data_IF_183471814815
#
_entry.id   IF_183471814815
#
_cell.length_a   1.000
_cell.length_b   1.000
_cell.length_c   1.000
_cell.angle_alpha   90.00
_cell.angle_beta   90.00
_cell.angle_gamma   90.00
#
_symmetry.space_group_name_H-M   'P 1'
#
loop_
_entity.id
_entity.type
_entity.pdbx_description
1 polymer ?
#
# COMPACT_ATOMS: atom_id res chain seq x y z
N UNK A 1 -42.33 -40.38 39.74
CA UNK A 1 -43.15 -40.15 38.37
C UNK A 1 -42.58 -39.33 37.34
N UNK A 2 -42.06 -39.60 36.18
CA UNK A 2 -43.12 -40.60 34.89
C UNK A 2 -42.66 -38.69 34.47
N UNK A 3 -42.53 -38.84 32.82
CA UNK A 3 -42.36 -39.33 32.27
C UNK A 3 -41.70 -38.51 30.70
N UNK A 4 -40.68 -38.84 30.18
CA UNK A 4 -40.27 -39.98 28.90
C UNK A 4 -41.36 -39.86 28.06
N UNK A 5 -40.57 -39.57 26.49
CA UNK A 5 -41.30 -39.77 25.70
C UNK A 5 -41.25 -38.58 24.37
N UNK A 6 -40.14 -39.08 23.27
CA UNK A 6 -40.24 -39.30 22.48
C UNK A 6 -40.84 -38.64 21.17
N UNK A 7 -40.48 -38.40 19.89
CA UNK A 7 -40.04 -39.67 19.15
C UNK A 7 -39.50 -39.04 17.56
N UNK A 8 -38.84 -39.56 16.91
CA UNK A 8 -38.61 -40.24 15.53
C UNK A 8 -38.86 -39.44 14.35
N UNK A 9 -38.40 -39.72 13.29
CA UNK A 9 -37.90 -40.59 12.79
C UNK A 9 -36.47 -40.10 11.62
N UNK A 10 -35.90 -40.80 10.86
CA UNK A 10 -35.40 -42.06 10.54
C UNK A 10 -33.94 -42.55 9.58
N UNK A 11 -33.29 -43.56 10.17
CA UNK A 11 -32.47 -44.52 9.73
C UNK A 11 -32.52 -44.14 8.37
N UNK A 12 -31.30 -45.28 7.41
CA UNK A 12 -30.47 -46.54 7.38
C UNK A 12 -28.89 -46.08 7.10
N UNK A 13 -28.40 -46.71 7.63
CA UNK A 13 -27.09 -48.25 7.20
C UNK A 13 -26.30 -47.56 6.44
N UNK A 14 -25.16 -48.17 6.79
CA UNK A 14 -23.92 -48.98 6.06
C UNK A 14 -23.16 -48.68 4.71
N UNK A 15 -21.94 -48.66 5.31
CA UNK A 15 -20.35 -49.78 4.29
C UNK A 15 -19.78 -49.42 5.01
N UNK A 16 -19.58 -50.60 6.04
CA UNK A 16 -19.18 -52.41 6.02
C UNK A 16 -17.52 -51.82 5.09
N UNK A 17 -16.41 -51.79 6.03
CA UNK A 17 -15.05 -51.46 5.65
C UNK A 17 -14.47 -53.03 4.92
N UNK A 18 -14.36 -53.09 4.13
CA UNK A 18 -13.53 -54.53 3.15
C UNK A 18 -12.06 -54.03 3.43
N UNK A 19 -11.34 -54.64 3.91
CA UNK A 19 -10.14 -55.00 4.04
C UNK A 19 -10.04 -55.92 2.83
N UNK A 20 -9.74 -55.67 1.84
CA UNK A 20 -8.98 -56.16 0.62
C UNK A 20 -7.27 -56.30 0.83
N UNK A 21 -6.30 -56.69 1.47
CA UNK A 21 -5.01 -57.21 0.88
C UNK A 21 -4.96 -57.66 -0.66
N UNK A 22 -4.37 -56.58 -1.34
CA UNK A 22 -4.53 -56.67 -2.97
C UNK A 22 -2.78 -55.92 -2.97
N UNK A 23 -1.55 -56.76 -3.14
CA UNK A 23 -0.15 -56.39 -3.26
C UNK A 23 0.62 -55.69 -4.23
N UNK A 24 -0.66 -55.64 -5.61
CA UNK A 24 -0.20 -54.91 -6.85
C UNK A 24 -0.44 -53.81 -7.19
N UNK A 25 -1.02 -53.29 -6.04
CA UNK A 25 -1.76 -51.69 -6.46
C UNK A 25 -1.33 -50.54 -5.03
N UNK A 26 0.34 -51.02 -4.88
CA UNK A 26 1.04 -50.45 -3.71
C UNK A 26 2.11 -49.44 -4.20
N UNK A 27 2.65 -50.36 -5.58
CA UNK A 27 3.77 -49.73 -6.03
C UNK A 27 3.45 -48.23 -7.09
N UNK A 28 2.30 -48.13 -7.54
CA UNK A 28 1.76 -47.07 -8.82
C UNK A 28 1.64 -45.76 -7.89
N UNK A 29 1.04 -46.10 -6.20
CA UNK A 29 0.55 -44.70 -5.76
C UNK A 29 1.63 -44.25 -4.87
N UNK A 30 2.64 -44.88 -4.17
CA UNK A 30 3.97 -44.39 -3.83
C UNK A 30 4.63 -43.27 -4.53
N UNK A 31 4.74 -43.82 -5.73
CA UNK A 31 5.18 -42.60 -6.80
C UNK A 31 5.11 -41.32 -7.09
N UNK A 32 3.79 -41.22 -7.15
CA UNK A 32 3.10 -39.79 -7.48
C UNK A 32 3.04 -39.10 -6.15
N UNK A 33 3.13 -39.85 -4.87
CA UNK A 33 2.91 -38.70 -3.30
C UNK A 33 4.54 -39.03 -3.23
N UNK A 34 5.63 -39.12 -3.70
CA UNK A 34 6.84 -38.68 -3.30
C UNK A 34 7.33 -37.79 -4.24
N UNK A 35 6.61 -37.73 -5.59
CA UNK A 35 6.90 -36.50 -6.56
C UNK A 35 6.58 -35.73 -6.08
N UNK A 36 4.82 -35.16 -5.49
CA UNK A 36 4.43 -34.16 -5.41
C UNK A 36 5.44 -34.11 -3.64
N UNK A 37 5.73 -34.41 -3.04
CA UNK A 37 6.32 -33.80 -1.73
C UNK A 37 7.87 -33.27 -1.57
N UNK A 38 8.63 -33.77 -2.99
CA UNK A 38 9.58 -32.91 -3.55
C UNK A 38 9.33 -31.60 -4.13
N UNK A 39 7.91 -31.39 -4.92
CA UNK A 39 8.13 -30.21 -5.61
C UNK A 39 7.44 -29.21 -4.19
N UNK A 40 7.26 -29.23 -3.01
CA UNK A 40 6.66 -27.98 -2.20
C UNK A 40 8.31 -27.84 -1.60
N UNK A 41 9.19 -28.72 -1.19
CA UNK A 41 10.63 -28.44 -0.30
C UNK A 41 11.15 -27.71 -1.18
N UNK A 42 11.30 -27.62 -2.36
CA UNK A 42 12.50 -26.92 -3.27
C UNK A 42 11.54 -25.07 -3.71
N UNK A 43 10.41 -25.14 -2.68
CA UNK A 43 10.17 -23.73 -3.20
C UNK A 43 10.06 -22.86 -2.01
N UNK A 44 10.24 -23.26 -0.53
CA UNK A 44 10.90 -22.73 0.07
C UNK A 44 12.60 -22.47 0.77
N UNK A 45 13.38 -21.85 -0.25
CA UNK A 45 14.76 -21.69 0.50
C UNK A 45 15.16 -20.93 -1.07
N UNK A 46 14.49 -19.92 -1.58
CA UNK A 46 14.84 -18.68 -2.16
C UNK A 46 15.15 -17.26 -0.75
N UNK A 47 16.28 -17.74 -0.28
CA UNK A 47 17.39 -16.81 0.35
C UNK A 47 17.16 -15.71 -0.48
N UNK A 48 16.44 -14.52 0.38
CA UNK A 48 16.83 -13.35 -0.28
C UNK A 48 18.43 -13.16 -0.26
N UNK A 49 19.17 -13.05 -1.03
CA UNK A 49 20.32 -12.98 -1.56
C UNK A 49 20.56 -11.26 -1.80
N UNK A 50 20.36 -10.67 -1.03
CA UNK A 50 20.56 -8.86 -1.05
C UNK A 50 22.17 -8.26 -1.77
N UNK A 51 23.05 -9.66 -1.82
CA UNK A 51 24.33 -9.37 -2.55
C UNK A 51 24.30 -8.70 -4.33
N UNK A 52 22.98 -9.37 -4.57
CA UNK A 52 22.48 -9.68 -6.13
C UNK A 52 22.19 -8.09 -6.41
N UNK A 53 21.76 -7.74 -5.68
CA UNK A 53 21.06 -6.51 -5.58
C UNK A 53 21.92 -4.77 -5.99
N UNK A 54 22.84 -5.45 -4.90
CA UNK A 54 23.79 -4.03 -5.32
C UNK A 54 24.92 -4.33 -6.13
N UNK A 55 25.16 -5.59 -7.08
CA UNK A 55 25.86 -5.54 -8.38
C UNK A 55 25.18 -4.78 -9.30
N UNK A 56 24.29 -5.01 -9.81
CA UNK A 56 23.59 -4.95 -10.65
C UNK A 56 23.28 -3.09 -10.63
N UNK A 57 23.46 -2.79 -9.40
CA UNK A 57 23.24 -0.69 -9.10
C UNK A 57 25.02 -0.57 -9.96
N UNK A 58 26.03 -1.35 -10.52
CA UNK A 58 27.61 -1.03 -10.82
C UNK A 58 27.60 -1.10 -12.37
N UNK A 59 26.74 -1.94 -13.07
CA UNK A 59 26.13 -2.51 -14.21
C UNK A 59 25.69 -1.63 -15.12
N UNK A 60 25.42 -0.14 -14.61
CA UNK A 60 24.85 0.74 -15.08
C UNK A 60 25.67 2.39 -15.25
N UNK A 61 27.00 1.52 -15.06
CA UNK A 61 28.26 2.91 -14.93
C UNK A 61 29.11 2.51 -16.19
N UNK A 62 29.32 1.20 -16.98
CA UNK A 62 30.21 1.12 -17.78
C UNK A 62 29.49 1.01 -19.27
N UNK A 63 29.17 1.83 -20.05
CA UNK A 63 28.50 2.20 -21.27
C UNK A 63 29.77 3.33 -21.88
N UNK A 64 31.07 2.73 -21.90
CA UNK A 64 31.79 3.35 -23.23
C UNK A 64 31.76 3.62 -24.09
N UNK A 65 31.16 4.74 -24.92
CA UNK A 65 30.78 4.02 -26.08
C UNK A 65 32.10 4.43 -27.21
N UNK A 66 32.37 3.15 -28.00
CA UNK A 66 32.99 3.25 -28.91
C UNK A 66 32.93 2.38 -30.44
N UNK A 67 32.17 2.44 -30.63
CA UNK A 67 32.58 2.64 -32.36
C UNK A 67 31.18 2.53 -33.42
N UNK A 68 31.69 3.19 -34.39
CA UNK A 68 30.47 3.59 -35.48
C UNK A 68 29.73 5.08 -35.53
N UNK A 69 30.37 5.94 -35.81
CA UNK A 69 29.82 6.57 -37.08
C UNK A 69 31.12 7.52 -36.86
N UNK A 70 32.18 7.90 -38.00
CA UNK A 70 32.81 8.92 -38.44
C UNK A 70 32.02 10.29 -39.38
N UNK A 71 32.04 11.18 -38.85
CA UNK A 71 31.65 12.20 -39.39
C UNK A 71 31.83 13.61 -39.28
N UNK A 72 32.75 14.57 -39.73
CA UNK A 72 33.58 15.56 -39.42
C UNK A 72 32.76 16.81 -38.63
N UNK A 73 33.94 17.29 -37.77
CA UNK A 73 34.00 18.36 -37.58
C UNK A 73 33.10 19.19 -37.64
N UNK A 74 32.22 19.89 -36.66
CA UNK A 74 31.74 21.15 -36.47
C UNK A 74 31.38 21.53 -35.21
N UNK A 75 32.70 21.95 -34.38
CA UNK A 75 32.52 22.65 -33.17
C UNK A 75 31.20 23.74 -32.78
N UNK A 76 30.18 23.39 -32.31
CA UNK A 76 29.38 24.36 -31.03
C UNK A 76 29.21 23.72 -29.91
N UNK A 77 29.49 23.88 -28.99
CA UNK A 77 29.11 23.92 -27.52
C UNK A 77 27.76 24.06 -27.51
N UNK A 78 27.08 23.27 -27.23
CA UNK A 78 25.87 22.82 -26.66
C UNK A 78 25.49 23.07 -25.14
N UNK A 79 26.01 23.31 -24.25
CA UNK A 79 25.85 23.67 -22.82
C UNK A 79 24.27 24.01 -22.92
N UNK A 80 22.97 23.31 -22.50
CA UNK A 80 22.04 23.66 -22.28
C UNK A 80 21.06 22.67 -22.58
N UNK A 81 20.95 21.40 -22.58
CA UNK A 81 19.52 20.33 -22.60
C UNK A 81 18.78 20.15 -21.37
N UNK A 82 19.59 20.78 -20.11
CA UNK A 82 18.37 21.11 -19.05
C UNK A 82 16.98 22.03 -18.95
N UNK A 83 17.02 22.79 -19.92
CA UNK A 83 16.37 23.56 -20.25
C UNK A 83 14.92 23.77 -21.30
N UNK A 84 15.36 22.27 -21.62
CA UNK A 84 13.52 21.93 -22.67
C UNK A 84 12.57 21.21 -22.01
N UNK A 85 12.55 20.28 -20.42
CA UNK A 85 11.93 20.22 -19.91
C UNK A 85 11.99 21.12 -18.65
N UNK A 86 11.18 21.65 -18.22
CA UNK A 86 10.81 22.29 -16.93
C UNK A 86 10.66 21.63 -15.18
N UNK A 87 10.45 22.18 -14.25
CA UNK A 87 10.45 20.74 -13.09
C UNK A 87 9.17 19.94 -13.26
N UNK A 88 8.52 20.26 -14.06
CA UNK A 88 7.18 18.87 -14.26
C UNK A 88 7.84 18.06 -15.39
N UNK A 89 8.22 18.21 -16.24
CA UNK A 89 8.87 17.25 -16.92
C UNK A 89 9.96 16.49 -16.53
N UNK A 90 10.78 16.94 -15.37
CA UNK A 90 11.89 16.36 -14.86
C UNK A 90 11.48 15.41 -14.22
N UNK A 91 10.55 15.79 -12.92
CA UNK A 91 9.33 14.78 -12.08
C UNK A 91 8.75 13.92 -12.66
N UNK A 92 8.45 13.68 -13.89
CA UNK A 92 7.81 13.27 -15.16
C UNK A 92 8.57 11.72 -15.17
N UNK A 93 9.78 12.27 -15.84
CA UNK A 93 11.30 11.92 -15.94
C UNK A 93 11.34 10.70 -14.39
N UNK A 94 11.03 10.97 -13.26
CA UNK A 94 11.74 10.68 -12.13
C UNK A 94 10.91 9.74 -12.00
N UNK A 95 9.89 10.07 -11.99
CA UNK A 95 8.14 9.02 -11.70
C UNK A 95 8.65 7.53 -13.11
N UNK A 96 8.76 8.01 -14.14
CA UNK A 96 8.87 6.61 -14.97
C UNK A 96 10.20 6.03 -14.91
N UNK A 97 11.70 6.54 -14.86
CA UNK A 97 12.57 6.12 -14.36
C UNK A 97 13.45 5.09 -12.82
N UNK A 98 12.41 5.89 -11.66
CA UNK A 98 12.37 5.34 -10.60
C UNK A 98 11.23 5.57 -10.06
N UNK A 99 10.08 4.93 -10.58
CA UNK A 99 9.05 5.26 -10.11
C UNK A 99 8.53 4.97 -8.71
N UNK A 100 8.73 3.88 -7.59
CA UNK A 100 8.46 3.76 -6.12
C UNK A 100 9.38 4.66 -5.70
N UNK A 101 10.67 4.89 -5.75
CA UNK A 101 11.27 5.68 -4.72
C UNK A 101 10.84 7.39 -5.54
N UNK A 102 10.79 7.91 -6.50
CA UNK A 102 10.10 8.90 -6.77
C UNK A 102 8.19 9.26 -5.66
N UNK A 103 7.89 8.32 -6.05
CA UNK A 103 6.42 8.42 -5.21
C UNK A 103 6.27 8.12 -3.95
N UNK A 104 7.54 7.39 -3.35
CA UNK A 104 7.61 7.20 -2.06
C UNK A 104 8.36 9.12 -1.14
N UNK A 105 9.54 9.27 -1.98
CA UNK A 105 9.82 10.99 -1.19
C UNK A 105 8.91 11.89 -1.93
N UNK A 106 7.75 11.51 -2.52
CA UNK A 106 6.71 12.76 -2.91
C UNK A 106 5.71 12.35 -1.95
N UNK A 107 5.38 11.06 -1.28
CA UNK A 107 4.46 11.07 -0.34
C UNK A 107 4.97 10.94 0.75
N UNK A 108 6.43 10.97 1.20
CA UNK A 108 7.09 11.60 2.46
C UNK A 108 7.10 13.04 2.64
N UNK A 109 6.89 13.88 1.89
CA UNK A 109 7.19 15.68 1.29
C UNK A 109 5.16 15.79 1.96
N UNK A 110 4.36 15.47 1.25
CA UNK A 110 3.23 15.43 1.44
C UNK A 110 3.10 15.37 2.77
N UNK A 111 3.31 13.96 3.41
CA UNK A 111 2.78 13.85 5.16
C UNK A 111 3.45 14.99 5.59
N UNK A 112 5.25 15.21 5.48
CA UNK A 112 5.36 16.24 6.33
C UNK A 112 4.78 17.65 6.40
N UNK A 113 4.30 18.14 5.10
CA UNK A 113 3.24 19.26 4.99
C UNK A 113 2.04 18.88 5.72
N UNK A 114 1.39 17.82 5.90
CA UNK A 114 0.08 17.55 6.20
C UNK A 114 0.26 17.73 7.71
N UNK A 115 1.90 17.13 8.34
CA UNK A 115 1.75 17.28 9.87
C UNK A 115 2.11 18.73 10.13
N UNK A 116 2.85 18.97 9.48
CA UNK A 116 3.44 20.86 9.77
C UNK A 116 1.92 21.81 10.04
N UNK A 117 0.96 21.65 8.89
CA UNK A 117 -0.48 22.49 8.78
C UNK A 117 -1.07 21.74 10.01
N UNK A 118 -1.21 20.11 10.22
CA UNK A 118 -1.72 19.58 11.54
C UNK A 118 -1.22 20.71 12.87
N UNK A 119 0.01 21.02 13.27
CA UNK A 119 0.84 21.09 14.57
C UNK A 119 0.21 22.79 14.34
N UNK A 120 0.49 23.62 12.99
CA UNK A 120 0.61 25.17 13.38
C UNK A 120 -0.66 25.36 13.31
N UNK A 121 -2.18 24.63 13.04
CA UNK A 121 -3.27 24.51 13.64
C UNK A 121 -3.95 24.09 14.90
N UNK A 122 -2.98 23.37 15.76
CA UNK A 122 -3.78 23.06 17.04
C UNK A 122 -2.47 23.62 17.91
N UNK A 123 -1.24 24.00 17.44
CA UNK A 123 -0.25 24.40 18.63
C UNK A 123 -1.04 26.06 18.93
N UNK A 124 -0.81 26.40 20.36
CA UNK A 124 -0.42 27.99 20.40
C UNK A 124 0.75 28.21 19.85
N UNK A 125 0.72 29.34 19.47
CA UNK A 125 1.87 30.61 18.91
C UNK A 125 3.23 30.47 18.85
N UNK A 126 3.04 29.70 20.72
CA UNK A 126 4.21 29.95 21.74
C UNK A 126 4.92 28.34 21.81
N UNK A 127 4.63 27.49 21.13
CA UNK A 127 5.24 26.01 21.21
C UNK A 127 5.39 25.48 20.05
N UNK A 128 6.62 24.62 20.33
CA UNK A 128 7.07 24.18 19.16
C UNK A 128 6.53 23.23 18.89
N UNK A 129 7.15 22.85 16.88
CA UNK A 129 6.47 21.72 16.16
C UNK A 129 7.53 20.63 16.81
N UNK A 130 6.72 19.79 16.84
CA UNK A 130 7.11 18.28 17.05
C UNK A 130 8.17 17.43 15.95
N UNK A 131 9.19 17.71 15.88
CA UNK A 131 10.13 17.20 14.60
C UNK A 131 9.78 15.62 14.85
N UNK A 132 9.82 14.86 15.91
CA UNK A 132 10.12 13.44 16.34
C UNK A 132 8.81 12.91 15.27
N UNK A 133 7.71 13.53 15.59
CA UNK A 133 5.86 13.38 14.95
C UNK A 133 6.70 13.85 13.47
N UNK A 134 7.01 14.72 13.24
CA UNK A 134 7.21 14.98 11.37
C UNK A 134 8.09 14.04 10.87
N UNK A 135 8.66 13.26 11.92
CA UNK A 135 9.95 12.60 11.46
C UNK A 135 9.32 11.05 11.10
N UNK A 136 8.73 10.86 11.89
CA UNK A 136 7.41 9.58 11.96
C UNK A 136 6.40 9.63 11.10
N UNK A 137 5.72 11.00 10.45
CA UNK A 137 5.14 10.93 9.30
C UNK A 137 5.60 10.81 7.83
N UNK A 138 6.97 11.70 8.04
CA UNK A 138 7.39 11.66 7.00
C UNK A 138 8.13 9.59 6.35
N UNK A 139 8.84 9.14 7.92
CA UNK A 139 8.84 7.84 7.58
C UNK A 139 7.42 6.87 7.11
N UNK A 140 6.25 6.92 7.59
CA UNK A 140 5.32 6.71 7.26
C UNK A 140 5.09 6.36 5.74
N UNK A 141 4.96 7.80 5.20
CA UNK A 141 5.02 8.55 3.85
C UNK A 141 5.93 7.67 2.89
N UNK A 142 7.07 7.53 3.54
CA UNK A 142 8.32 7.44 2.41
C UNK A 142 8.59 5.58 2.60
N UNK A 143 8.45 4.57 3.84
CA UNK A 143 8.24 3.83 3.74
C UNK A 143 7.51 2.65 3.38
N UNK A 144 5.82 3.19 4.17
CA UNK A 144 4.92 2.20 3.71
C UNK A 144 4.02 2.93 2.85
N UNK A 145 3.48 4.14 3.08
CA UNK A 145 2.37 4.53 2.13
C UNK A 145 2.69 5.05 0.58
N UNK A 146 4.01 5.30 0.32
CA UNK A 146 4.42 5.37 -1.24
C UNK A 146 4.51 3.83 -1.99
N UNK A 147 5.23 3.18 -1.34
CA UNK A 147 5.24 1.79 -2.14
C UNK A 147 4.08 1.33 -2.42
N UNK A 148 2.77 1.39 -0.88
CA UNK A 148 1.84 0.97 -0.83
C UNK A 148 0.88 0.91 -2.57
N UNK A 149 0.97 2.61 -2.12
CA UNK A 149 -0.22 3.16 -3.26
C UNK A 149 0.80 3.13 -4.88
N UNK A 150 1.84 3.16 -4.69
CA UNK A 150 2.26 2.35 -6.19
C UNK A 150 1.93 1.06 -6.63
N UNK A 151 2.01 -0.01 -5.70
CA UNK A 151 1.23 -1.36 -6.01
C UNK A 151 0.17 -1.29 -6.03
N UNK A 152 -0.75 -0.84 -5.37
CA UNK A 152 -2.19 -0.62 -5.45
C UNK A 152 -2.75 0.02 -6.39
N UNK A 153 -2.37 1.03 -6.88
CA UNK A 153 -3.19 2.00 -7.96
C UNK A 153 -2.49 0.90 -9.75
N UNK A 154 -1.39 0.19 -9.37
CA UNK A 154 -1.02 -0.46 -10.53
C UNK A 154 -2.29 -1.90 -10.39
N UNK A 155 -1.90 -2.57 -9.26
CA UNK A 155 -3.02 -4.16 -9.24
C UNK A 155 -4.34 -3.51 -9.70
N UNK A 156 -4.68 -2.62 -9.08
CA UNK A 156 -6.42 -2.09 -9.42
C UNK A 156 -6.57 -1.69 -11.12
N UNK A 157 -5.25 -1.09 -11.67
CA UNK A 157 -5.52 -0.86 -12.53
C UNK A 157 -5.37 -2.02 -14.01
N UNK A 158 -4.64 -3.06 -13.34
CA UNK A 158 -4.49 -4.11 -14.10
C UNK A 158 -5.53 -5.03 -14.07
N UNK A 159 -6.23 -5.17 -12.85
CA UNK A 159 -7.58 -6.17 -12.52
C UNK A 159 -8.71 -5.22 -13.42
N UNK A 160 -8.49 -4.33 -13.17
CA UNK A 160 -9.88 -2.99 -14.01
C UNK A 160 -9.42 -2.03 -15.07
N UNK A 161 -8.99 -2.69 -16.17
CA UNK A 161 -8.50 -1.99 -16.86
C UNK A 161 -8.92 -0.24 -17.74
N UNK A 162 -10.17 -0.88 -17.78
CA UNK A 162 -11.45 0.39 -18.25
C UNK A 162 -11.47 0.94 -17.26
N UNK A 163 -12.18 2.20 -18.08
CA UNK A 163 -12.40 3.74 -17.03
C UNK A 163 -13.79 4.10 -17.40
N UNK A 164 -14.78 3.31 -17.60
CA UNK A 164 -16.34 3.24 -17.64
C UNK A 164 -16.50 3.35 -16.17
N UNK A 165 -17.70 3.90 -15.42
CA UNK A 165 -18.37 3.83 -14.53
C UNK A 165 -18.82 2.69 -13.63
N UNK A 166 -18.96 1.53 -14.23
CA UNK A 166 -18.71 0.60 -13.57
C UNK A 166 -17.79 0.18 -13.04
N UNK A 167 -17.01 0.33 -13.92
CA UNK A 167 -15.50 -0.46 -13.17
C UNK A 167 -14.96 0.76 -12.67
N UNK A 168 -15.03 2.08 -12.29
CA UNK A 168 -14.94 2.56 -11.87
C UNK A 168 -15.05 2.35 -10.64
N UNK A 169 -16.52 2.35 -10.18
CA UNK A 169 -16.91 2.17 -8.96
C UNK A 169 -16.76 0.50 -8.23
N UNK A 170 -16.43 -0.39 -9.26
CA UNK A 170 -15.57 -1.54 -8.44
C UNK A 170 -14.50 -1.28 -8.27
N UNK A 171 -13.41 -0.51 -8.46
CA UNK A 171 -11.89 0.17 -7.96
C UNK A 171 -12.41 0.66 -7.11
N UNK A 172 -13.65 1.68 -6.60
CA UNK A 172 -13.49 2.08 -5.22
C UNK A 172 -14.24 1.35 -4.15
N UNK A 173 -15.51 0.69 -4.30
CA UNK A 173 -15.53 -0.64 -3.78
C UNK A 173 -14.51 -1.20 -2.79
N UNK A 174 -13.32 -1.92 -4.26
CA UNK A 174 -12.45 -2.23 -3.23
C UNK A 174 -11.32 -1.66 -2.42
N UNK A 175 -11.07 -0.58 -3.01
CA UNK A 175 -10.65 0.14 -2.29
C UNK A 175 -10.84 0.83 -0.70
N UNK A 176 -12.36 0.77 -0.76
CA UNK A 176 -13.28 1.11 0.51
C UNK A 176 -13.43 -0.23 1.61
N UNK A 177 -13.64 -1.28 1.17
CA UNK A 177 -13.44 -2.66 1.54
C UNK A 177 -12.26 -3.34 2.07
N UNK A 178 -10.78 -3.09 1.35
CA UNK A 178 -9.57 -4.07 1.23
C UNK A 178 -8.74 -2.83 1.89
N UNK A 179 -8.57 -2.00 0.75
CA UNK A 179 -7.42 -1.07 1.02
C UNK A 179 -7.34 -0.29 1.94
N UNK A 180 -8.82 0.57 2.30
CA UNK A 180 -9.12 1.33 3.42
C UNK A 180 -8.74 0.85 4.65
N UNK A 181 -9.49 -0.05 5.13
CA UNK A 181 -9.48 -0.82 6.48
C UNK A 181 -7.98 -1.49 6.40
N UNK A 182 -7.34 -1.63 5.80
CA UNK A 182 -5.52 -2.39 5.94
C UNK A 182 -4.48 -0.90 6.32
N UNK A 183 -4.57 -0.10 5.56
CA UNK A 183 -3.85 1.34 5.60
C UNK A 183 -4.49 2.22 6.61
N UNK A 184 -5.65 2.60 7.12
CA UNK A 184 -5.88 2.75 8.58
C UNK A 184 -5.22 2.32 9.83
N UNK A 185 -5.40 0.74 9.44
CA UNK A 185 -5.32 -0.39 10.79
C UNK A 185 -3.33 -0.18 11.12
N UNK A 186 -2.61 0.01 9.44
CA UNK A 186 -1.50 0.20 9.25
C UNK A 186 -0.57 1.51 10.05
N UNK A 187 -1.52 2.48 9.68
CA UNK A 187 -1.47 3.91 10.03
C UNK A 187 -1.21 3.84 11.54
N UNK A 188 -2.37 3.67 12.29
CA UNK A 188 -2.38 3.69 13.83
C UNK A 188 -1.85 2.61 14.29
N UNK A 189 -1.36 0.85 14.00
CA UNK A 189 -0.29 0.47 14.75
C UNK A 189 0.94 0.94 14.44
N UNK A 190 1.50 1.37 13.21
CA UNK A 190 2.79 2.03 12.68
C UNK A 190 3.28 3.11 13.74
N UNK A 191 2.50 4.34 13.75
CA UNK A 191 2.24 4.92 14.50
C UNK A 191 1.92 5.39 15.75
N UNK A 192 1.93 4.13 17.19
CA UNK A 192 1.51 3.71 17.89
C UNK A 192 2.34 3.15 18.35
N UNK A 193 3.55 2.19 17.70
CA UNK A 193 4.33 1.31 18.10
C UNK A 193 5.78 2.29 18.12
N UNK A 194 6.27 3.33 17.20
CA UNK A 194 6.98 4.36 16.85
C UNK A 194 6.56 5.63 18.44
N UNK A 195 6.05 5.61 18.82
CA UNK A 195 5.43 6.32 20.08
C UNK A 195 5.69 5.73 21.41
N UNK A 196 6.12 4.18 21.03
CA UNK A 196 6.82 3.12 22.06
C UNK A 196 5.61 2.31 23.15
N UNK A 197 4.56 2.67 22.48
CA UNK A 197 3.10 1.93 22.53
C UNK A 197 3.26 0.23 23.36
N UNK A 198 2.90 -0.48 23.88
CA UNK A 198 2.61 -1.59 23.83
C UNK A 198 1.43 -2.26 23.30
N UNK A 199 1.40 -3.69 22.53
CA UNK A 199 0.61 -4.11 22.23
C UNK A 199 -0.69 -3.82 23.08
N UNK A 200 -1.15 -3.92 24.01
CA UNK A 200 -2.40 -3.80 24.30
C UNK A 200 -2.74 -2.67 24.26
N UNK A 201 -1.93 -1.25 24.23
CA UNK A 201 -2.01 0.03 24.03
C UNK A 201 -2.50 -0.07 22.17
N UNK A 202 -1.58 -0.12 21.78
CA UNK A 202 -2.02 -0.46 20.14
C UNK A 202 -3.47 -0.89 19.78
N UNK A 203 -3.64 -2.42 20.80
CA UNK A 203 -5.22 -2.82 20.40
C UNK A 203 -6.59 -1.96 20.97
N UNK A 204 -6.25 -1.52 21.84
CA UNK A 204 -6.76 0.05 22.53
C UNK A 204 -6.93 0.87 21.66
N UNK A 205 -6.07 1.68 21.58
CA UNK A 205 -5.75 3.02 20.08
C UNK A 205 -6.68 1.98 19.28
N UNK A 206 -6.41 1.44 18.25
CA UNK A 206 -7.44 0.41 17.16
C UNK A 206 -9.13 0.55 17.13
N UNK A 207 -9.13 0.08 18.56
CA UNK A 207 -10.55 -0.12 18.77
C UNK A 207 -11.33 1.04 19.07
N UNK A 208 -10.71 2.42 19.71
CA UNK A 208 -10.70 3.49 19.80
C UNK A 208 -11.31 4.39 18.47
N UNK A 209 -10.17 4.15 17.81
CA UNK A 209 -10.23 5.11 17.04
C UNK A 209 -10.27 4.15 15.03
N UNK A 210 -10.21 3.20 14.96
CA UNK A 210 -10.36 2.89 13.79
C UNK A 210 -12.12 2.71 13.30
N UNK A 211 -12.87 2.39 13.52
CA UNK A 211 -14.60 2.31 13.46
C UNK A 211 -14.81 4.44 13.13
N UNK A 212 -14.41 5.09 13.48
CA UNK A 212 -14.94 6.49 13.86
C UNK A 212 -14.38 6.81 12.11
N UNK A 213 -12.53 6.59 12.51
CA UNK A 213 -11.79 7.20 11.40
C UNK A 213 -12.44 6.03 10.03
N UNK A 214 -12.88 5.49 10.25
CA UNK A 214 -13.82 4.93 8.72
C UNK A 214 -14.88 5.16 8.54
N UNK A 215 -15.65 5.72 9.31
CA UNK A 215 -16.66 6.22 8.96
C UNK A 215 -16.95 7.76 8.29
N UNK A 216 -16.15 8.47 9.17
CA UNK A 216 -15.86 9.50 8.25
C UNK A 216 -15.04 9.97 6.95
N UNK A 217 -14.00 8.56 6.95
CA UNK A 217 -13.55 8.35 5.94
C UNK A 217 -14.52 7.84 4.47
N UNK A 218 -15.43 6.85 4.72
CA UNK A 218 -16.30 6.96 3.57
C UNK A 218 -17.18 7.97 3.48
N UNK A 219 -17.30 8.92 3.72
CA UNK A 219 -18.09 9.98 3.25
C UNK A 219 -16.73 10.49 2.32
N UNK A 220 -15.95 10.79 2.43
CA UNK A 220 -14.74 11.57 1.95
C UNK A 220 -14.02 10.97 0.63
N UNK A 221 -13.72 10.00 0.83
CA UNK A 221 -12.71 9.02 0.15
C UNK A 221 -13.25 8.09 -1.36
N UNK A 222 -14.57 7.62 -0.76
CA UNK A 222 -15.11 7.56 -2.34
C UNK A 222 -15.35 8.86 -3.54
N UNK A 223 -15.61 10.26 -3.22
CA UNK A 223 -15.15 11.18 -3.90
C UNK A 223 -14.29 11.07 -4.65
N UNK A 224 -13.32 11.36 -3.86
CA UNK A 224 -11.51 11.58 -4.32
C UNK A 224 -11.01 10.32 -4.97
N UNK A 225 -11.60 9.10 -4.76
CA UNK A 225 -11.44 7.62 -5.36
C UNK A 225 -12.00 8.02 -6.84
N UNK A 226 -13.17 8.16 -7.20
CA UNK A 226 -13.80 8.51 -7.91
C UNK A 226 -13.25 9.63 -9.13
N UNK A 227 -12.62 10.90 -8.60
CA UNK A 227 -12.14 11.25 -9.14
C UNK A 227 -10.51 11.45 -9.72
N UNK A 228 -9.85 10.50 -9.12
CA UNK A 228 -8.68 9.66 -9.30
C UNK A 228 -8.92 8.80 -10.13
N UNK A 229 -9.69 7.34 -10.12
CA UNK A 229 -9.58 6.65 -10.92
C UNK A 229 -9.95 6.81 -12.10
N UNK A 230 -11.39 7.82 -12.43
CA UNK A 230 -12.12 7.77 -13.76
C UNK A 230 -11.02 9.25 -14.57
N UNK A 231 -10.32 10.05 -13.85
CA UNK A 231 -9.64 11.35 -14.60
C UNK A 231 -8.47 10.99 -14.41
N UNK A 232 -7.58 10.74 -13.80
CA UNK A 232 -6.42 10.79 -13.29
C UNK A 232 -5.33 9.64 -14.04
N UNK A 233 -4.30 9.40 -15.08
CA UNK A 233 -3.49 8.44 -15.40
C UNK A 233 -2.67 7.64 -14.21
N UNK A 234 -2.30 5.98 -14.32
CA UNK A 234 -2.38 5.20 -13.38
C UNK A 234 -1.04 5.59 -12.82
N UNK A 235 0.22 6.20 -13.41
CA UNK A 235 1.32 6.77 -13.05
C UNK A 235 1.35 7.98 -12.29
N UNK A 236 0.05 8.49 -11.99
CA UNK A 236 -0.13 10.11 -11.44
C UNK A 236 -1.18 9.57 -10.26
N UNK A 237 -2.28 8.54 -10.11
CA UNK A 237 -3.10 8.34 -9.05
C UNK A 237 -2.21 8.36 -8.12
N UNK A 238 -1.04 7.99 -7.56
CA UNK A 238 -0.47 8.18 -5.99
C UNK A 238 -0.31 9.16 -5.89
N UNK A 239 0.54 10.41 -7.03
CA UNK A 239 0.36 11.71 -6.49
C UNK A 239 -0.76 12.29 -5.97
N UNK A 240 -2.27 11.95 -6.64
CA UNK A 240 -3.11 13.09 -6.29
C UNK A 240 -3.54 11.97 -5.28
N UNK A 241 -3.83 10.94 -5.00
CA UNK A 241 -4.16 10.40 -3.67
C UNK A 241 -3.94 10.52 -2.30
N UNK A 242 -2.41 11.05 -2.35
CA UNK A 242 -1.30 11.40 -1.10
C UNK A 242 -2.01 13.12 -0.96
N UNK A 243 -2.19 13.92 -1.96
CA UNK A 243 -2.96 15.56 -2.13
C UNK A 243 -4.36 14.96 -1.64
N UNK A 244 -5.13 14.37 -1.52
CA UNK A 244 -6.05 13.94 -1.09
C UNK A 244 -5.74 14.16 0.62
N UNK A 245 -5.31 13.00 0.66
CA UNK A 245 -4.60 12.61 2.52
C UNK A 245 -3.97 14.09 2.84
N UNK A 246 -3.38 14.90 2.53
CA UNK A 246 -3.02 16.35 3.43
C UNK A 246 -4.34 16.81 3.63
N UNK A 247 -5.36 17.15 2.46
CA UNK A 247 -6.47 17.80 2.54
C UNK A 247 -7.41 17.36 3.15
N UNK A 248 -7.91 15.64 3.72
CA UNK A 248 -8.04 15.40 4.75
C UNK A 248 -7.51 15.55 6.11
N UNK A 249 -6.14 15.41 6.48
CA UNK A 249 -5.49 15.84 7.56
C UNK A 249 -5.54 17.39 7.61
N UNK A 250 -5.65 18.25 7.05
CA UNK A 250 -6.25 19.44 7.20
C UNK A 250 -7.68 19.75 7.74
N UNK A 251 -8.76 19.31 7.18
CA UNK A 251 -9.75 19.43 7.42
C UNK A 251 -10.31 18.34 8.92
N UNK A 252 -9.52 17.49 8.85
CA UNK A 252 -9.41 16.62 10.04
C UNK A 252 -9.06 17.71 12.02
N UNK A 253 -8.25 18.23 11.09
CA UNK A 253 -7.53 19.16 12.22
C UNK A 253 -8.36 20.24 12.36
N UNK A 254 -8.85 20.95 11.59
CA UNK A 254 -9.86 21.86 11.88
C UNK A 254 -11.02 21.58 12.73
N UNK A 255 -11.61 20.21 11.95
CA UNK A 255 -12.56 20.08 12.86
C UNK A 255 -12.52 19.99 14.30
N UNK A 256 -11.53 19.29 14.52
CA UNK A 256 -10.92 19.28 16.38
C UNK A 256 -10.43 20.38 16.66
N UNK A 257 -9.92 21.42 15.98
CA UNK A 257 -10.02 22.26 16.72
C UNK A 257 -11.27 23.76 17.06
N UNK A 258 -12.22 23.65 16.23
CA UNK A 258 -13.61 23.91 16.15
C UNK A 258 -14.14 22.83 17.37
N UNK A 259 -14.35 21.92 17.85
CA UNK A 259 -14.66 21.33 18.87
C UNK A 259 -14.04 21.95 20.51
N UNK A 260 -12.61 21.64 20.44
CA UNK A 260 -12.42 22.09 21.54
C UNK A 260 -12.70 23.68 21.79
N UNK A 261 -12.42 24.80 20.57
CA UNK A 261 -13.30 25.94 21.00
C UNK A 261 -14.72 25.85 21.72
N UNK A 262 -15.44 25.25 20.96
CA UNK A 262 -17.06 25.58 21.42
C UNK A 262 -17.67 24.71 22.89
N UNK A 263 -16.19 23.58 23.36
CA UNK A 263 -16.36 23.21 24.63
C UNK A 263 -15.63 24.10 26.11
N UNK A 264 -14.92 24.79 25.09
CA UNK A 264 -14.23 26.12 26.42
C UNK A 264 -15.54 27.49 26.06
N UNK A 265 -16.61 27.36 25.92
CA UNK A 265 -17.68 28.63 25.81
C UNK A 265 -19.11 28.22 26.78
#
# INVERSE_FOLDING_TARGET
MSGSLMRNSTIPRLLRIHTITDPALATTTTTTVHSILRQQYQTRRASFDFSNFFKRSRECNEFSPSSLLTSSFSSKAGTSEFSKFGFVGWYLGMVKSRPVLTKSATSSLIYIAADLSSQTMSLPSSEAYDLVRILRMAGYGFLILGPSLHFWFNFVSKLFPKRDLITTFKKIIMGQTIYGPIMTVVFFSSNACLQGENSAEIIARLKRDLLPTMINGVMYWPVCDFVTFKFIPVHLQPLVSNSFSYLWTVYMTYMASLDKAGSSS
#
